data_IF_859757751382
#
_entry.id   IF_859757751382
#
_cell.length_a   1.000
_cell.length_b   1.000
_cell.length_c   1.000
_cell.angle_alpha   90.00
_cell.angle_beta   90.00
_cell.angle_gamma   90.00
#
_symmetry.space_group_name_H-M   'P 1'
#
loop_
_entity.id
_entity.type
_entity.pdbx_description
1 polymer ?
#
# COMPACT_ATOMS: atom_id res chain seq x y z
N UNK A 1 12.70 10.50 17.92
CA UNK A 1 12.58 9.66 15.89
C UNK A 1 14.06 9.12 15.35
N UNK A 2 13.81 7.64 15.17
CA UNK A 2 14.39 7.34 14.58
C UNK A 2 14.84 7.26 13.08
N UNK A 3 15.98 8.14 12.60
CA UNK A 3 16.68 8.49 11.63
C UNK A 3 16.66 7.65 10.46
N UNK A 4 15.41 7.65 9.74
CA UNK A 4 15.89 6.72 8.66
C UNK A 4 16.62 6.97 7.61
N UNK A 5 17.78 5.58 8.07
CA UNK A 5 18.70 5.75 7.07
C UNK A 5 18.35 5.73 5.56
N UNK A 6 19.36 6.75 5.48
CA UNK A 6 18.53 7.30 3.42
C UNK A 6 19.15 6.38 2.17
N UNK A 7 18.62 5.45 2.87
CA UNK A 7 18.87 4.60 1.45
C UNK A 7 17.31 3.53 1.53
N UNK A 8 17.29 3.55 -0.05
CA UNK A 8 16.13 3.35 -0.72
C UNK A 8 16.01 2.38 -1.87
N UNK A 9 15.28 1.40 -2.33
CA UNK A 9 15.39 1.09 -3.50
C UNK A 9 14.61 1.88 -4.80
N UNK A 10 13.86 2.50 -3.96
CA UNK A 10 13.07 3.92 -5.16
C UNK A 10 13.15 5.36 -4.58
N UNK A 11 13.19 6.50 -5.15
CA UNK A 11 13.31 7.40 -5.12
C UNK A 11 12.86 8.42 -6.29
N UNK A 12 11.26 9.68 -5.18
CA UNK A 12 10.77 10.23 -5.72
C UNK A 12 11.25 11.51 -6.62
N UNK A 13 10.84 12.01 -7.68
CA UNK A 13 11.09 13.34 -7.44
C UNK A 13 10.32 14.31 -8.21
N UNK A 14 10.40 15.29 -9.13
CA UNK A 14 9.28 16.31 -9.66
C UNK A 14 10.02 16.77 -11.07
N UNK A 15 9.09 16.36 -12.05
CA UNK A 15 9.65 17.51 -13.48
C UNK A 15 8.72 18.15 -13.50
N UNK A 16 9.28 19.21 -13.87
CA UNK A 16 8.41 20.62 -14.78
C UNK A 16 8.79 20.38 -15.94
N UNK A 17 7.65 20.04 -17.04
CA UNK A 17 7.70 20.05 -18.43
C UNK A 17 8.51 21.17 -18.82
N UNK A 18 8.26 22.50 -18.37
CA UNK A 18 8.36 23.66 -18.87
C UNK A 18 10.00 24.20 -18.51
N UNK A 19 10.31 23.62 -17.53
CA UNK A 19 11.94 23.87 -17.46
C UNK A 19 13.38 22.47 -17.93
N UNK A 20 12.23 21.43 -18.10
CA UNK A 20 12.78 20.24 -18.78
C UNK A 20 12.01 19.12 -20.00
N UNK A 21 11.90 20.33 -21.08
CA UNK A 21 11.27 19.89 -22.17
C UNK A 21 11.51 18.32 -22.60
N UNK A 22 12.96 17.97 -22.50
CA UNK A 22 13.43 16.67 -22.89
C UNK A 22 13.52 15.47 -22.27
N UNK A 23 12.69 15.50 -21.15
CA UNK A 23 12.97 14.52 -19.43
C UNK A 23 12.21 13.64 -20.63
N UNK A 24 11.52 12.99 -21.69
CA UNK A 24 10.99 11.91 -21.49
C UNK A 24 12.10 11.08 -22.66
N UNK A 25 12.86 11.83 -23.63
CA UNK A 25 14.07 11.60 -24.27
C UNK A 25 15.61 11.16 -23.27
N UNK A 26 15.64 12.20 -22.42
CA UNK A 26 16.68 11.68 -21.11
C UNK A 26 16.17 10.84 -20.56
N UNK A 27 15.01 10.16 -19.65
CA UNK A 27 14.84 9.39 -19.00
C UNK A 27 15.01 7.83 -19.47
N UNK A 28 14.73 7.84 -20.63
CA UNK A 28 15.16 6.86 -21.83
C UNK A 28 16.13 6.55 -21.89
N UNK A 29 17.08 7.61 -21.68
CA UNK A 29 18.35 7.49 -22.13
C UNK A 29 19.58 6.52 -21.10
N UNK A 30 18.29 6.86 -19.62
CA UNK A 30 18.94 6.74 -18.60
C UNK A 30 19.28 4.92 -18.65
N UNK A 31 18.49 3.82 -19.32
CA UNK A 31 18.25 2.73 -18.99
C UNK A 31 17.97 2.05 -17.74
N UNK A 32 17.06 3.36 -17.20
CA UNK A 32 17.08 2.57 -15.61
C UNK A 32 15.44 2.48 -15.42
N UNK A 33 14.78 1.73 -14.41
CA UNK A 33 13.31 1.83 -14.02
C UNK A 33 12.68 3.15 -13.95
N UNK A 34 12.18 3.56 -14.48
CA UNK A 34 11.50 4.34 -13.91
C UNK A 34 9.95 4.69 -14.42
N UNK A 35 9.16 5.20 -13.23
CA UNK A 35 7.68 5.74 -14.09
C UNK A 35 7.05 7.21 -13.12
N UNK A 36 6.61 7.57 -14.43
CA UNK A 36 6.63 8.78 -14.59
C UNK A 36 4.85 9.47 -14.42
N UNK A 37 4.09 10.00 -13.53
CA UNK A 37 2.87 10.41 -13.46
C UNK A 37 2.39 11.04 -14.72
N UNK A 38 0.96 11.24 -15.00
CA UNK A 38 0.27 11.51 -16.18
C UNK A 38 0.74 13.44 -15.23
N UNK A 39 0.77 14.22 -16.68
CA UNK A 39 0.68 15.54 -16.19
C UNK A 39 -0.28 16.20 -15.03
N UNK A 40 0.38 16.31 -13.80
CA UNK A 40 -0.42 17.09 -13.07
C UNK A 40 -0.98 19.05 -13.32
N UNK A 41 -1.91 18.99 -13.87
CA UNK A 41 -2.12 20.40 -14.29
C UNK A 41 -3.49 21.20 -13.69
N UNK A 42 -4.04 19.79 -12.70
CA UNK A 42 -5.53 20.81 -12.11
C UNK A 42 -5.23 20.73 -10.78
N UNK A 43 -3.83 20.56 -10.41
CA UNK A 43 -3.57 20.40 -8.60
C UNK A 43 -3.70 21.84 -8.34
N UNK A 44 -4.07 22.20 -7.00
CA UNK A 44 -4.08 23.58 -6.22
C UNK A 44 -3.55 23.03 -5.02
N UNK A 45 -3.33 24.16 -4.85
CA UNK A 45 -2.65 24.60 -3.53
C UNK A 45 -3.63 24.53 -1.79
N UNK A 46 -3.21 24.26 -0.57
CA UNK A 46 -4.01 24.36 0.05
C UNK A 46 -4.92 25.92 0.19
N UNK A 47 -4.72 26.77 0.04
CA UNK A 47 -4.91 28.14 -0.50
C UNK A 47 -6.35 28.19 -1.71
N UNK A 48 -6.26 27.35 -2.70
CA UNK A 48 -6.83 27.08 -3.61
C UNK A 48 -6.64 27.39 -4.71
N UNK A 49 -5.34 27.72 -4.96
CA UNK A 49 -4.64 28.53 -6.18
C UNK A 49 -3.91 27.48 -7.02
N UNK A 50 -4.31 27.48 -8.30
CA UNK A 50 -3.54 27.01 -9.44
C UNK A 50 -2.34 26.21 -9.23
N UNK A 51 -1.66 25.12 -9.16
CA UNK A 51 0.01 24.59 -9.02
C UNK A 51 0.41 24.82 -10.73
N UNK A 52 1.54 25.32 -10.37
CA UNK A 52 2.78 25.05 -11.79
C UNK A 52 2.20 23.64 -12.23
N UNK A 53 1.71 23.38 -13.35
CA UNK A 53 1.72 22.11 -14.13
C UNK A 53 3.04 20.89 -13.64
N UNK A 54 3.17 20.04 -13.11
CA UNK A 54 4.44 18.91 -12.92
C UNK A 54 3.84 18.03 -13.44
N UNK A 55 4.58 16.97 -12.91
CA UNK A 55 5.04 15.25 -12.93
C UNK A 55 5.43 14.90 -11.88
N UNK A 56 5.12 14.01 -11.45
CA UNK A 56 5.86 12.78 -9.93
C UNK A 56 6.84 11.65 -11.22
N UNK A 57 7.72 11.80 -10.62
CA UNK A 57 8.57 10.63 -11.50
C UNK A 57 9.05 9.41 -9.78
N UNK A 58 9.41 8.41 -10.29
CA UNK A 58 9.77 7.48 -9.22
C UNK A 58 11.47 6.82 -10.42
N UNK A 59 12.31 6.67 -9.54
CA UNK A 59 13.81 6.22 -10.18
C UNK A 59 13.70 4.80 -9.30
N UNK A 60 14.05 3.57 -9.92
CA UNK A 60 14.53 2.71 -9.10
C UNK A 60 15.82 1.78 -9.42
N UNK A 61 16.15 1.08 -7.97
CA UNK A 61 17.55 0.33 -8.28
C UNK A 61 17.23 -0.89 -8.21
N UNK A 62 17.72 -1.97 -8.72
CA UNK A 62 17.75 -3.66 -7.64
C UNK A 62 18.56 -3.70 -6.52
N UNK A 63 18.93 -3.00 -6.20
CA UNK A 63 19.22 -2.59 -4.65
C UNK A 63 18.93 -1.42 -3.96
N UNK A 64 18.98 -1.77 -2.86
CA UNK A 64 19.11 -0.28 -2.11
C UNK A 64 20.32 0.70 -2.28
N UNK A 65 20.04 1.91 -2.82
CA UNK A 65 20.72 2.85 -2.56
C UNK A 65 20.87 3.80 -1.49
N UNK A 66 21.62 5.17 -1.46
CA UNK A 66 21.76 6.38 -1.00
C UNK A 66 21.28 7.51 -1.50
N UNK A 67 20.38 8.35 -0.81
CA UNK A 67 19.96 9.29 -1.53
C UNK A 67 20.60 10.45 -2.08
N UNK A 68 21.79 10.49 -1.21
CA UNK A 68 23.51 10.95 -2.61
C UNK A 68 23.55 10.12 -3.67
N UNK A 69 23.67 9.15 -3.93
CA UNK A 69 23.39 8.60 -5.10
C UNK A 69 22.52 8.57 -6.54
N UNK A 70 21.06 8.77 -5.75
CA UNK A 70 19.94 8.82 -6.52
C UNK A 70 20.00 10.67 -6.95
N UNK A 71 20.39 11.68 -6.11
CA UNK A 71 20.58 13.08 -6.12
C UNK A 71 21.47 12.98 -7.44
N UNK A 72 22.57 12.49 -7.40
CA UNK A 72 24.06 12.31 -8.33
C UNK A 72 23.06 12.37 -9.74
N UNK A 73 22.36 10.48 -9.72
CA UNK A 73 21.77 10.35 -10.95
C UNK A 73 21.12 11.24 -11.70
N UNK A 74 20.47 12.05 -11.03
CA UNK A 74 18.98 12.57 -11.74
C UNK A 74 19.70 14.56 -11.44
N UNK A 75 21.17 14.96 -11.17
CA UNK A 75 21.19 16.59 -11.36
C UNK A 75 21.62 16.66 -12.59
N UNK A 76 22.12 15.57 -13.39
CA UNK A 76 22.45 16.47 -15.03
C UNK A 76 21.13 16.94 -15.65
N UNK A 77 19.84 16.39 -15.12
CA UNK A 77 19.00 16.76 -15.59
C UNK A 77 18.27 17.84 -14.68
N UNK A 78 18.81 18.53 -13.86
CA UNK A 78 18.14 20.14 -13.19
C UNK A 78 17.32 19.43 -11.96
N UNK A 79 17.73 18.16 -11.34
CA UNK A 79 16.58 17.28 -9.70
C UNK A 79 17.52 17.56 -8.53
N UNK A 80 17.13 18.63 -8.05
CA UNK A 80 17.81 18.80 -7.02
C UNK A 80 17.27 18.14 -5.37
N UNK A 81 16.09 17.90 -6.01
CA UNK A 81 15.39 16.99 -4.62
C UNK A 81 14.98 15.93 -4.88
N UNK A 82 15.47 14.90 -4.26
CA UNK A 82 14.63 13.58 -4.45
C UNK A 82 14.55 13.03 -3.18
N UNK A 83 13.48 12.62 -3.16
CA UNK A 83 12.45 11.46 -1.60
C UNK A 83 12.71 10.28 -1.66
N UNK A 84 12.99 9.18 -0.71
CA UNK A 84 12.84 8.18 -0.55
C UNK A 84 11.39 7.53 -0.70
N UNK A 85 11.19 6.78 -1.32
CA UNK A 85 9.44 5.90 -1.29
C UNK A 85 9.36 5.10 -0.35
N UNK A 86 8.60 5.09 0.07
CA UNK A 86 8.18 4.01 1.52
C UNK A 86 7.69 2.66 1.05
N UNK A 87 6.81 2.88 0.30
CA UNK A 87 5.97 2.05 -0.65
C UNK A 87 5.95 2.15 -1.91
N UNK A 88 6.31 1.41 -2.40
CA UNK A 88 6.39 1.60 -4.37
C UNK A 88 4.87 1.40 -4.76
N UNK A 89 4.36 0.62 -4.49
CA UNK A 89 2.62 0.50 -4.26
C UNK A 89 1.91 1.95 -4.14
N UNK A 90 1.70 2.12 -3.32
CA UNK A 90 1.21 3.22 -2.64
C UNK A 90 2.15 4.55 -3.32
N UNK A 91 3.48 4.58 -3.79
CA UNK A 91 3.48 5.99 -4.42
C UNK A 91 3.06 5.77 -5.84
N UNK A 92 2.66 4.62 -6.55
CA UNK A 92 1.98 4.46 -7.82
C UNK A 92 0.81 5.18 -7.87
N UNK A 93 -0.08 4.70 -6.72
CA UNK A 93 -0.93 5.59 -6.41
C UNK A 93 -1.67 6.65 -6.30
N UNK A 94 -0.39 7.33 -5.75
CA UNK A 94 -0.34 8.24 -5.48
C UNK A 94 -0.03 9.36 -7.05
N UNK A 95 0.52 9.03 -8.11
CA UNK A 95 0.89 9.33 -9.18
C UNK A 95 -0.20 9.48 -10.00
N UNK A 96 -1.42 9.19 -9.56
CA UNK A 96 -2.85 9.49 -9.90
C UNK A 96 -3.88 9.57 -8.98
N UNK A 97 -3.42 10.07 -7.59
CA UNK A 97 -4.18 10.02 -6.37
C UNK A 97 -5.12 8.91 -6.15
N UNK A 98 -5.12 8.13 -6.78
CA UNK A 98 -6.16 7.51 -6.73
C UNK A 98 -6.62 6.45 -4.82
N UNK A 99 -5.45 7.28 -3.97
CA UNK A 99 -6.15 7.32 -2.29
C UNK A 99 -6.49 8.55 -2.06
N UNK A 100 -6.68 9.73 -2.71
CA UNK A 100 -7.13 11.23 -2.35
C UNK A 100 -7.97 11.42 -3.27
N UNK A 101 -9.46 11.14 -2.94
CA UNK A 101 -10.58 11.75 -3.96
C UNK A 101 -10.98 13.50 -3.90
N UNK A 102 -10.47 13.76 -3.00
CA UNK A 102 -10.82 15.20 -2.81
C UNK A 102 -9.67 16.13 -4.12
N UNK A 103 -8.48 15.17 -4.60
CA UNK A 103 -7.94 15.83 -5.29
C UNK A 103 -7.95 15.26 -6.58
N UNK A 104 -7.90 16.42 -7.69
CA UNK A 104 -7.87 15.74 -9.39
C UNK A 104 -7.55 14.47 -9.59
N UNK A 105 -8.18 13.51 -10.32
CA UNK A 105 -7.93 12.20 -10.42
C UNK A 105 -7.12 12.03 -11.88
N UNK A 106 -6.42 11.46 -12.08
CA UNK A 106 -5.68 11.11 -13.07
C UNK A 106 -5.71 9.67 -13.53
N UNK A 107 -6.04 9.55 -15.13
CA UNK A 107 -5.94 7.92 -15.53
C UNK A 107 -4.54 7.51 -15.76
N UNK A 108 -4.31 6.21 -15.19
CA UNK A 108 -3.50 5.54 -15.28
C UNK A 108 -3.13 4.73 -16.66
N UNK A 109 -3.80 5.18 -17.45
CA UNK A 109 -3.18 4.72 -19.08
C UNK A 109 -2.53 5.92 -19.76
N UNK A 110 -2.33 7.55 -18.81
CA UNK A 110 -1.11 8.24 -19.07
C UNK A 110 -0.15 7.72 -18.02
N UNK A 111 0.38 7.26 -17.56
CA UNK A 111 1.46 6.61 -16.90
C UNK A 111 2.33 6.35 -18.08
N UNK A 112 3.71 7.24 -17.79
CA UNK A 112 4.77 6.65 -19.08
C UNK A 112 5.61 5.91 -18.43
N UNK A 113 6.42 4.89 -18.99
CA UNK A 113 7.29 4.09 -18.03
C UNK A 113 8.36 3.83 -18.87
N UNK A 114 10.04 4.01 -18.26
CA UNK A 114 11.19 3.83 -19.05
C UNK A 114 11.80 2.74 -18.37
N UNK A 115 12.72 1.95 -19.03
CA UNK A 115 13.85 0.96 -18.38
C UNK A 115 13.52 -0.58 -17.63
N UNK A 116 12.12 -0.75 -18.09
CA UNK A 116 11.78 -1.73 -17.83
C UNK A 116 10.75 -1.91 -17.12
N UNK A 117 10.52 -0.58 -16.36
CA UNK A 117 9.47 -0.16 -15.19
C UNK A 117 8.43 -0.62 -15.13
N UNK A 118 7.49 -1.21 -13.84
CA UNK A 118 6.73 -2.08 -13.78
C UNK A 118 5.54 -1.22 -12.92
N UNK A 119 4.70 -0.34 -13.01
CA UNK A 119 3.95 0.11 -11.88
C UNK A 119 3.16 -0.38 -11.16
N UNK A 120 2.76 -0.94 -10.11
CA UNK A 120 1.89 -1.59 -8.90
C UNK A 120 1.31 -0.88 -8.43
N UNK A 121 -0.18 -0.72 -8.95
CA UNK A 121 -1.18 -0.27 -8.29
C UNK A 121 -2.02 -0.90 -7.36
N UNK A 122 -1.49 -1.95 -7.00
CA UNK A 122 -2.32 -2.59 -5.91
C UNK A 122 -2.19 -1.95 -4.87
N UNK A 123 -3.72 -2.11 -4.28
CA UNK A 123 -4.02 -1.68 -2.85
C UNK A 123 -3.50 -2.73 -2.03
N UNK A 124 -2.52 -2.32 -0.96
CA UNK A 124 -2.02 -3.60 0.09
C UNK A 124 -2.98 -2.81 1.58
N UNK A 125 -3.57 -4.05 1.98
CA UNK A 125 -4.44 -4.03 2.80
C UNK A 125 -3.40 -3.31 3.95
N UNK A 126 -3.68 -2.28 4.98
CA UNK A 126 -2.96 -1.95 6.28
C UNK A 126 -3.12 -2.93 7.03
N UNK A 127 -2.68 -2.57 8.16
CA UNK A 127 -2.09 -3.49 9.46
C UNK A 127 -3.35 -3.87 9.99
N UNK A 128 -4.07 -2.75 10.26
CA UNK A 128 -5.29 -3.33 11.09
C UNK A 128 -6.59 -3.63 9.72
N UNK A 129 -7.00 -2.71 8.72
CA UNK A 129 -7.78 -4.34 8.23
C UNK A 129 -7.12 -5.26 7.87
N UNK A 130 -6.15 -5.89 7.43
CA UNK A 130 -5.44 -6.99 7.66
C UNK A 130 -6.15 -7.75 8.83
N UNK A 131 -6.29 -7.17 10.39
CA UNK A 131 -6.66 -7.68 11.55
C UNK A 131 -8.35 -7.80 11.11
N UNK A 132 -9.20 -6.54 10.78
CA UNK A 132 -10.27 -6.90 10.73
C UNK A 132 -10.95 -8.27 9.39
N UNK A 133 -9.87 -7.75 8.80
CA UNK A 133 -10.47 -8.92 7.68
C UNK A 133 -10.32 -10.49 8.10
N UNK A 134 -9.32 -10.26 8.78
CA UNK A 134 -8.98 -11.91 9.70
C UNK A 134 -10.49 -11.87 11.01
N UNK A 135 -10.72 -11.44 11.32
CA UNK A 135 -11.42 -11.11 12.22
C UNK A 135 -12.80 -11.72 11.44
N UNK A 136 -13.08 -10.98 10.40
CA UNK A 136 -13.92 -11.17 9.33
C UNK A 136 -14.44 -12.54 9.15
N UNK A 137 -13.01 -13.15 8.71
CA UNK A 137 -13.16 -14.63 8.13
C UNK A 137 -13.09 -15.41 9.34
N UNK A 138 -12.91 -15.24 10.73
CA UNK A 138 -13.03 -16.08 11.83
C UNK A 138 -14.67 -16.39 11.87
N UNK A 139 -15.65 -15.07 11.72
CA UNK A 139 -16.56 -15.04 12.15
C UNK A 139 -17.01 -15.61 10.98
N UNK A 140 -17.00 -15.87 9.74
CA UNK A 140 -17.06 -16.65 8.82
C UNK A 140 -17.50 -18.00 8.87
N UNK A 141 -15.96 -18.64 9.26
CA UNK A 141 -15.64 -19.44 9.94
C UNK A 141 -17.24 -20.11 10.39
N UNK A 142 -17.24 -19.27 12.09
CA UNK A 142 -17.91 -19.78 13.28
C UNK A 142 -19.11 -19.97 12.78
N UNK A 143 -19.81 -18.85 11.54
CA UNK A 143 -20.84 -18.96 11.61
C UNK A 143 -21.58 -20.26 10.58
N UNK A 144 -20.75 -20.55 9.52
CA UNK A 144 -20.71 -21.54 8.83
C UNK A 144 -20.07 -23.29 9.19
N UNK A 145 -19.81 -23.11 10.28
CA UNK A 145 -18.90 -24.52 11.00
C UNK A 145 -18.38 -25.00 10.21
N UNK A 146 -17.08 -24.06 9.42
CA UNK A 146 -15.86 -24.18 8.79
C UNK A 146 -14.73 -24.48 10.14
N UNK A 147 -14.27 -25.71 10.02
CA UNK A 147 -13.15 -26.76 11.07
C UNK A 147 -11.80 -26.75 10.53
N UNK A 148 -12.03 -26.68 9.08
CA UNK A 148 -11.04 -27.21 8.05
C UNK A 148 -10.24 -26.52 7.13
N UNK A 149 -9.15 -26.04 7.30
CA UNK A 149 -7.92 -24.95 6.19
C UNK A 149 -8.44 -25.43 4.42
N UNK A 150 -8.52 -26.71 4.48
CA UNK A 150 -8.96 -26.60 2.69
C UNK A 150 -9.93 -26.18 2.56
N UNK A 151 -11.24 -26.44 3.24
CA UNK A 151 -12.33 -25.90 3.38
C UNK A 151 -12.70 -23.92 2.69
N UNK A 152 -11.99 -23.46 3.80
CA UNK A 152 -11.84 -22.24 3.89
C UNK A 152 -11.03 -21.86 2.20
N UNK A 153 -10.19 -22.62 1.96
CA UNK A 153 -9.16 -22.31 1.11
C UNK A 153 -10.30 -22.38 -0.45
N UNK A 154 -11.07 -23.47 -0.09
CA UNK A 154 -11.96 -23.69 -1.14
C UNK A 154 -12.96 -22.64 -1.31
N UNK A 155 -13.56 -21.58 -0.26
CA UNK A 155 -14.25 -20.80 -0.30
C UNK A 155 -13.64 -19.55 -0.60
N UNK A 156 -12.54 -19.32 -0.27
CA UNK A 156 -11.83 -17.75 -0.99
C UNK A 156 -11.82 -18.38 -2.17
N UNK A 157 -11.68 -19.46 -2.49
CA UNK A 157 -11.01 -19.61 -3.91
C UNK A 157 -12.20 -19.43 -4.78
N UNK A 158 -13.70 -19.49 -4.71
CA UNK A 158 -14.88 -19.64 -5.40
C UNK A 158 -15.45 -18.14 -4.95
N UNK A 159 -15.92 -17.89 -3.89
CA UNK A 159 -16.57 -16.51 -2.54
C UNK A 159 -16.02 -15.50 -2.64
N UNK A 160 -14.45 -15.13 -2.45
CA UNK A 160 -14.06 -14.55 -1.29
C UNK A 160 -12.71 -14.42 -1.67
N UNK A 161 -12.23 -14.34 -3.49
CA UNK A 161 -10.65 -14.09 -3.89
C UNK A 161 -9.86 -12.72 -3.31
N UNK A 162 -10.56 -11.63 -2.95
CA UNK A 162 -10.21 -10.76 -2.15
C UNK A 162 -9.47 -11.35 -0.40
N UNK A 163 -10.04 -12.29 -0.04
CA UNK A 163 -9.31 -12.97 1.08
C UNK A 163 -7.85 -13.89 1.07
N UNK A 164 -7.62 -14.33 -0.39
CA UNK A 164 -6.63 -15.38 -0.78
C UNK A 164 -5.07 -15.09 -0.06
N UNK A 165 -5.01 -13.88 -0.20
CA UNK A 165 -3.57 -12.93 0.46
C UNK A 165 -3.28 -13.41 1.65
N UNK A 166 -4.06 -13.03 2.46
CA UNK A 166 -4.63 -13.42 3.89
C UNK A 166 -4.41 -15.10 3.98
N UNK A 167 -4.78 -15.83 3.69
CA UNK A 167 -5.31 -17.20 4.19
C UNK A 167 -4.30 -17.78 3.82
N UNK A 168 -3.32 -17.70 1.83
CA UNK A 168 -2.46 -18.44 1.70
C UNK A 168 -1.29 -17.88 2.07
N UNK A 169 -0.77 -17.14 2.73
CA UNK A 169 0.35 -16.54 3.30
C UNK A 169 0.77 -16.55 4.40
N UNK A 170 -0.90 -17.31 5.48
CA UNK A 170 -0.70 -17.49 6.67
C UNK A 170 -1.23 -18.31 6.86
N UNK A 171 -0.53 -19.72 6.12
CA UNK A 171 -0.84 -20.93 6.17
C UNK A 171 -0.68 -21.51 7.69
N UNK A 172 0.03 -21.14 8.63
CA UNK A 172 0.70 -21.49 9.81
C UNK A 172 -0.49 -21.20 10.76
N UNK A 173 -0.54 -19.70 10.84
CA UNK A 173 -1.75 -19.05 11.87
C UNK A 173 -3.29 -19.96 11.67
N UNK A 174 -3.80 -19.87 10.00
CA UNK A 174 -4.79 -20.85 9.62
C UNK A 174 -4.77 -22.47 10.11
N UNK A 175 -3.99 -22.77 10.06
CA UNK A 175 -3.86 -24.21 10.57
C UNK A 175 -4.25 -24.55 12.02
N UNK A 176 -2.98 -23.82 12.76
CA UNK A 176 -3.25 -23.54 14.40
C UNK A 176 -4.54 -23.03 14.67
N UNK A 177 -4.96 -22.23 14.10
CA UNK A 177 -6.75 -21.72 14.00
C UNK A 177 -7.33 -23.05 14.51
N UNK A 178 -7.61 -23.71 12.94
CA UNK A 178 -8.34 -24.42 13.16
C UNK A 178 -8.06 -26.40 13.98
N UNK A 179 -6.73 -26.23 14.08
CA UNK A 179 -6.32 -27.13 15.11
C UNK A 179 -7.08 -26.94 16.32
N UNK A 180 -7.11 -25.90 16.67
CA UNK A 180 -7.72 -25.35 18.31
C UNK A 180 -9.09 -25.63 18.39
N UNK A 181 -9.76 -24.75 16.79
CA UNK A 181 -10.74 -25.09 16.92
C UNK A 181 -11.42 -26.79 17.13
N UNK A 182 -11.11 -27.71 16.41
CA UNK A 182 -11.23 -28.48 16.64
C UNK A 182 -10.98 -29.79 18.28
N UNK A 183 -9.63 -29.04 18.71
CA UNK A 183 -9.39 -29.34 19.92
C UNK A 183 -10.54 -28.82 21.33
N UNK A 184 -11.33 -27.78 21.09
CA UNK A 184 -12.29 -27.23 22.32
C UNK A 184 -13.31 -28.02 22.18
N UNK A 185 -13.15 -28.58 23.62
CA UNK A 185 -14.52 -29.68 24.12
C UNK A 185 -15.72 -28.46 23.82
N UNK A 186 -16.46 -29.30 24.18
CA UNK A 186 -18.02 -29.28 24.04
C UNK A 186 -18.49 -27.68 24.94
N UNK A 187 -18.15 -27.85 26.05
CA UNK A 187 -17.95 -26.23 26.95
C UNK A 187 -17.61 -25.59 26.22
N UNK A 188 -18.90 -24.48 26.05
CA UNK A 188 -18.99 -22.74 25.26
C UNK A 188 -18.17 -22.16 26.05
N UNK A 189 -16.60 -22.36 25.51
CA UNK A 189 -15.29 -21.49 26.08
C UNK A 189 -16.49 -19.97 25.70
N UNK A 190 -17.00 -19.52 24.66
CA UNK A 190 -17.84 -18.63 23.88
C UNK A 190 -18.57 -18.20 24.97
N UNK A 191 -19.65 -18.73 25.65
CA UNK A 191 -20.37 -18.38 26.26
C UNK A 191 -20.03 -17.77 27.96
N UNK A 192 -19.25 -18.66 28.10
CA UNK A 192 -18.43 -17.98 29.43
C UNK A 192 -17.44 -16.78 29.24
N UNK A 193 -16.62 -16.66 28.14
CA UNK A 193 -15.34 -15.14 27.92
C UNK A 193 -16.71 -14.34 27.34
N UNK A 194 -17.67 -14.34 26.56
CA UNK A 194 -18.26 -13.34 26.12
C UNK A 194 -18.92 -12.32 26.93
N UNK A 195 -19.63 -13.43 28.42
CA UNK A 195 -19.92 -12.92 29.65
C UNK A 195 -18.78 -12.12 30.09
N UNK A 196 -17.84 -12.32 30.09
CA UNK A 196 -16.97 -12.20 31.03
C UNK A 196 -16.12 -10.50 30.14
N UNK A 197 -16.32 -10.45 28.82
CA UNK A 197 -15.75 -9.18 28.25
C UNK A 197 -16.88 -8.40 27.92
N UNK A 198 -18.10 -8.32 27.90
CA UNK A 198 -19.26 -7.44 27.86
C UNK A 198 -19.25 -6.47 28.60
N UNK A 199 -19.05 -7.04 30.13
CA UNK A 199 -18.80 -6.22 31.29
C UNK A 199 -17.78 -5.14 31.23
N UNK A 200 -17.08 -4.79 30.18
CA UNK A 200 -15.76 -3.65 30.04
C UNK A 200 -16.14 -2.28 29.38
N UNK A 201 -17.48 -2.20 28.45
CA UNK A 201 -17.83 -1.55 27.91
C UNK A 201 -18.23 -0.03 28.26
N UNK A 202 -18.59 0.14 30.24
CA UNK A 202 -19.64 1.09 30.64
C UNK A 202 -19.40 1.67 31.40
N UNK A 203 -17.19 1.67 31.55
CA UNK A 203 -16.44 2.87 32.11
C UNK A 203 -15.47 3.71 31.55
N UNK A 204 -16.52 5.12 31.05
CA UNK A 204 -16.14 6.37 30.89
C UNK A 204 -15.68 7.09 31.99
N UNK A 205 -14.55 7.56 32.31
CA UNK A 205 -14.29 8.69 33.08
C UNK A 205 -14.80 9.30 33.23
N UNK A 206 -15.74 9.96 34.21
CA UNK A 206 -16.70 11.58 34.34
C UNK A 206 -15.57 12.26 33.79
N UNK A 207 -15.15 13.36 32.99
CA UNK A 207 -14.70 14.45 32.72
C UNK A 207 -14.65 15.07 34.33
N UNK A 208 -13.85 15.79 34.88
CA UNK A 208 -13.46 17.00 36.05
C UNK A 208 -12.56 17.91 35.02
#
# INVERSE_FOLDING_TARGET
MAGKTGRARAFAFIIYPESWPTWERDLRGLHMPVVVSPIHDRDVTEEGEPKKPHRHGIISWGNATTLRNALVTLAPFGIEYVEPVGSYPGYCRYLCHMDDPDKAQYDVADVVCFGGAVPDFERKLTASEMFAQRDEIMAMCEENGVTEYADLCDFCRYHRPDWRQDVYMNTVFWRGYFASVRSRSAVDWREENRARYSDGEDEQPAAE
#
